data_IF_658966891115
#
_entry.id   IF_658966891115
#
_cell.length_a   1.000
_cell.length_b   1.000
_cell.length_c   1.000
_cell.angle_alpha   90.00
_cell.angle_beta   90.00
_cell.angle_gamma   90.00
#
_symmetry.space_group_name_H-M   'P 1'
#
loop_
_entity.id
_entity.type
_entity.pdbx_description
1 polymer ?
#
# COMPACT_ATOMS: atom_id res chain seq x y z
N UNK A 1 14.58 30.64 11.50
CA UNK A 1 14.25 29.11 11.65
C UNK A 1 13.10 29.79 11.13
N UNK A 2 11.90 28.94 10.21
CA UNK A 2 11.49 27.68 9.67
C UNK A 2 11.14 27.29 8.31
N UNK A 3 12.04 27.14 7.09
CA UNK A 3 11.96 26.73 5.43
C UNK A 3 11.83 25.43 5.55
N UNK A 4 12.37 24.81 6.64
CA UNK A 4 12.65 22.79 6.94
C UNK A 4 10.81 21.99 7.10
N UNK A 5 9.67 22.94 7.38
CA UNK A 5 8.70 22.30 7.68
C UNK A 5 7.77 21.82 6.36
N UNK A 6 8.04 22.51 5.07
CA UNK A 6 7.51 22.49 4.37
C UNK A 6 7.21 21.21 3.04
N UNK A 7 8.02 20.59 3.27
CA UNK A 7 8.51 19.53 2.70
C UNK A 7 8.00 18.05 2.84
N UNK A 8 7.48 17.92 4.03
CA UNK A 8 7.33 16.28 4.72
C UNK A 8 6.35 16.10 4.11
N UNK A 9 4.91 17.39 4.38
CA UNK A 9 3.39 16.75 4.01
C UNK A 9 3.26 16.41 2.41
N UNK A 10 4.27 17.17 1.23
CA UNK A 10 4.12 16.71 -0.19
C UNK A 10 4.16 15.69 -0.57
N UNK A 11 4.94 14.70 0.27
CA UNK A 11 5.46 13.39 -0.21
C UNK A 11 4.41 12.54 0.61
N UNK A 12 3.56 12.49 1.44
CA UNK A 12 2.51 12.04 2.00
C UNK A 12 1.34 11.63 1.19
N UNK A 13 0.55 10.39 0.76
CA UNK A 13 -0.57 9.89 0.22
C UNK A 13 -1.33 10.06 1.24
N UNK A 14 -2.10 11.26 1.72
CA UNK A 14 -2.77 11.48 3.05
C UNK A 14 -4.18 11.62 2.40
N UNK A 15 -5.16 10.95 2.97
CA UNK A 15 -6.36 11.09 2.76
C UNK A 15 -6.92 11.54 4.25
N UNK A 16 -7.60 12.93 4.24
CA UNK A 16 -8.38 13.12 5.25
C UNK A 16 -10.37 13.21 5.10
N UNK A 17 -10.34 12.40 5.96
CA UNK A 17 -11.83 12.16 6.06
C UNK A 17 -13.12 13.26 7.09
N UNK A 18 -13.77 13.94 6.63
CA UNK A 18 -14.53 14.74 7.97
C UNK A 18 -15.75 14.50 8.21
N UNK A 19 -15.86 13.86 9.42
CA UNK A 19 -16.85 13.44 10.02
C UNK A 19 -18.38 13.96 10.69
N UNK A 20 -17.92 15.58 10.38
CA UNK A 20 -19.07 16.67 11.24
C UNK A 20 -18.31 17.73 10.32
N UNK A 21 -19.39 18.18 9.80
CA UNK A 21 -18.94 19.51 8.89
C UNK A 21 -18.95 21.03 10.11
N UNK A 22 -19.79 20.98 10.81
CA UNK A 22 -19.77 21.98 12.19
C UNK A 22 -17.87 22.11 12.90
N UNK A 23 -16.69 21.36 12.64
CA UNK A 23 -15.79 21.41 13.11
C UNK A 23 -14.28 21.72 11.80
N UNK A 24 -15.32 22.06 10.68
CA UNK A 24 -14.38 21.75 8.98
C UNK A 24 -13.35 23.41 9.19
N UNK A 25 -12.75 23.41 9.78
CA UNK A 25 -11.46 24.32 8.85
C UNK A 25 -11.60 24.46 7.84
N UNK A 26 -11.38 24.94 7.06
CA UNK A 26 -10.94 25.07 5.47
C UNK A 26 -9.67 25.44 5.17
N UNK A 27 -8.92 24.95 4.28
CA UNK A 27 -7.34 25.18 4.15
C UNK A 27 -7.39 26.62 3.57
N UNK A 28 -7.16 27.77 4.64
CA UNK A 28 -6.02 28.87 3.97
C UNK A 28 -6.46 29.34 2.32
N UNK A 29 -7.09 30.04 1.84
CA UNK A 29 -6.90 30.28 0.22
C UNK A 29 -5.41 30.94 -0.04
N UNK A 30 -4.30 30.95 0.32
CA UNK A 30 -3.19 30.95 -0.29
C UNK A 30 -2.45 29.75 0.01
N UNK A 31 -2.93 28.34 0.83
CA UNK A 31 -2.78 27.24 0.65
C UNK A 31 -3.48 26.59 -0.31
N UNK A 32 -3.53 26.02 -1.33
CA UNK A 32 -4.15 24.68 -1.53
C UNK A 32 -3.97 23.40 -1.38
N UNK A 33 -4.40 22.42 -0.97
CA UNK A 33 -3.96 21.15 -0.57
C UNK A 33 -3.46 20.85 -1.99
N UNK A 34 -2.31 20.09 -1.80
CA UNK A 34 -1.34 18.81 -2.47
C UNK A 34 -2.41 18.12 -3.54
N UNK A 35 -1.76 18.77 -4.88
CA UNK A 35 -2.87 17.98 -6.05
C UNK A 35 -3.25 16.25 -5.29
N UNK A 36 -2.32 15.59 -4.93
CA UNK A 36 -2.05 14.33 -4.16
C UNK A 36 -3.45 14.37 -3.21
N UNK A 37 -3.76 14.80 -2.56
CA UNK A 37 -4.41 15.07 -2.05
C UNK A 37 -6.20 15.19 -2.12
N UNK A 38 -7.13 14.53 -1.70
CA UNK A 38 -8.57 14.49 -2.12
C UNK A 38 -9.16 14.96 -0.45
N UNK A 39 -10.32 15.22 -0.94
CA UNK A 39 -11.01 16.00 0.84
C UNK A 39 -12.16 15.13 -0.06
N UNK A 40 -12.92 13.72 1.26
CA UNK A 40 -14.31 13.74 0.96
C UNK A 40 -15.09 13.58 2.42
N UNK A 41 -16.48 13.53 1.83
CA UNK A 41 -17.07 13.73 3.46
C UNK A 41 -18.27 13.26 3.40
N UNK A 42 -18.25 12.77 4.66
CA UNK A 42 -19.21 11.03 5.07
C UNK A 42 -18.77 10.23 6.38
N UNK A 43 -19.82 9.41 6.59
CA UNK A 43 -19.38 8.30 7.86
C UNK A 43 -18.08 7.79 7.29
N UNK A 44 -17.49 7.14 8.30
CA UNK A 44 -16.47 6.99 8.22
C UNK A 44 -16.73 5.17 8.14
N UNK A 45 -16.40 4.64 6.88
CA UNK A 45 -16.92 3.04 6.76
C UNK A 45 -15.50 2.27 7.13
N UNK A 46 -16.22 1.54 8.27
CA UNK A 46 -15.12 0.54 9.16
C UNK A 46 -14.69 -0.39 7.97
N UNK A 47 -13.65 -1.04 7.61
CA UNK A 47 -12.80 -1.88 6.61
C UNK A 47 -12.37 -2.97 7.40
N UNK A 48 -13.50 -4.05 7.61
CA UNK A 48 -13.32 -5.27 8.09
C UNK A 48 -12.27 -6.37 7.03
N UNK A 49 -11.15 -6.76 7.76
CA UNK A 49 -9.89 -7.40 7.23
C UNK A 49 -10.42 -9.07 7.45
N UNK A 50 -11.06 -9.81 6.51
CA UNK A 50 -11.21 -11.56 6.35
C UNK A 50 -9.83 -11.90 6.54
N UNK A 51 -9.48 -12.92 7.74
CA UNK A 51 -8.22 -14.04 7.70
C UNK A 51 -8.73 -15.12 7.58
N UNK A 52 -8.35 -15.62 6.35
CA UNK A 52 -8.75 -17.16 6.15
C UNK A 52 -8.19 -18.10 7.35
N UNK A 53 -8.98 -19.25 7.28
CA UNK A 53 -8.50 -19.99 8.70
C UNK A 53 -8.13 -21.36 8.27
N UNK A 54 -7.85 -21.75 6.65
CA UNK A 54 -7.81 -23.08 6.67
C UNK A 54 -6.05 -22.75 5.55
N UNK A 55 -5.00 -23.39 6.34
CA UNK A 55 -4.06 -23.19 5.28
C UNK A 55 -3.59 -23.58 3.50
N UNK A 56 -4.93 -23.97 3.33
CA UNK A 56 -4.99 -24.34 1.56
C UNK A 56 -5.82 -22.65 1.24
N UNK A 57 -6.09 -22.12 1.84
CA UNK A 57 -6.38 -20.64 1.24
C UNK A 57 -5.29 -19.91 2.06
N UNK A 58 -4.02 -20.16 1.87
CA UNK A 58 -2.43 -19.45 1.53
C UNK A 58 -1.81 -19.80 0.62
N UNK A 59 -1.27 -19.23 -0.36
CA UNK A 59 0.01 -19.43 -1.11
C UNK A 59 1.37 -18.73 -0.98
N UNK A 60 2.17 -19.23 -1.48
CA UNK A 60 3.54 -18.62 -0.70
C UNK A 60 4.01 -16.97 -1.52
N UNK A 61 4.66 -16.19 -0.83
CA UNK A 61 4.79 -14.77 -1.84
C UNK A 61 5.90 -14.42 -3.06
N UNK A 62 6.54 -15.64 -3.43
CA UNK A 62 7.03 -15.86 -4.52
C UNK A 62 8.06 -14.96 -4.79
N UNK A 63 8.02 -14.24 -6.20
CA UNK A 63 9.32 -13.64 -6.79
C UNK A 63 8.85 -12.17 -7.16
N UNK A 64 9.81 -11.33 -7.01
CA UNK A 64 9.68 -9.82 -7.28
C UNK A 64 9.53 -9.50 -9.25
N UNK A 65 8.56 -9.17 -9.63
CA UNK A 65 8.38 -8.71 -10.96
C UNK A 65 8.91 -7.74 -11.77
N UNK A 66 10.07 -7.16 -10.51
CA UNK A 66 11.43 -6.39 -11.42
C UNK A 66 12.54 -6.91 -11.46
N UNK A 67 13.15 -7.84 -9.91
CA UNK A 67 14.08 -8.43 -9.88
C UNK A 67 14.44 -9.64 -10.15
N UNK A 68 13.36 -10.49 -10.34
CA UNK A 68 12.97 -11.84 -10.53
C UNK A 68 13.95 -12.81 -9.08
N UNK A 69 13.69 -12.42 -8.21
CA UNK A 69 14.66 -12.92 -6.43
C UNK A 69 13.44 -12.98 -5.79
N UNK A 70 13.51 -14.05 -5.16
CA UNK A 70 12.57 -14.29 -4.22
C UNK A 70 11.97 -13.49 -3.29
N UNK A 71 10.78 -12.85 -2.71
CA UNK A 71 10.59 -12.45 -1.79
C UNK A 71 10.70 -12.78 -0.14
N UNK A 72 11.50 -12.74 0.79
CA UNK A 72 11.59 -13.10 1.84
C UNK A 72 10.89 -13.20 2.94
N UNK A 73 10.13 -12.17 2.82
CA UNK A 73 9.60 -11.12 4.01
C UNK A 73 8.43 -10.50 3.63
N UNK A 74 7.36 -10.27 4.62
CA UNK A 74 6.28 -9.47 4.16
C UNK A 74 6.22 -8.23 4.35
N UNK A 75 7.23 -7.80 5.13
CA UNK A 75 7.32 -6.36 5.36
C UNK A 75 8.13 -5.74 4.01
N UNK A 76 9.12 -6.90 3.47
CA UNK A 76 9.58 -6.20 2.17
C UNK A 76 8.36 -6.46 0.96
N UNK A 77 7.52 -6.78 0.94
CA UNK A 77 6.45 -7.07 -0.24
C UNK A 77 5.19 -5.85 -0.30
N UNK A 78 5.23 -5.66 -1.55
CA UNK A 78 4.35 -5.18 -1.96
C UNK A 78 3.58 -5.93 -3.06
N UNK A 79 1.98 -5.80 -3.12
CA UNK A 79 1.60 -6.33 -4.20
C UNK A 79 0.73 -5.48 -4.32
N UNK A 80 0.05 -5.56 -6.31
CA UNK A 80 -1.07 -4.83 -6.92
C UNK A 80 -2.32 -4.61 -5.90
N UNK A 81 -2.69 -3.77 -5.88
CA UNK A 81 -3.87 -3.49 -5.77
C UNK A 81 -5.04 -3.93 -6.40
N UNK A 82 -4.61 -3.76 -7.63
CA UNK A 82 -5.93 -5.19 -8.52
C UNK A 82 -6.02 -5.91 -8.50
N UNK A 83 -6.52 -6.87 -7.40
CA UNK A 83 -6.74 -7.91 -6.60
C UNK A 83 -7.43 -9.16 -7.70
N UNK A 84 -8.36 -8.35 -8.34
CA UNK A 84 -9.23 -9.35 -9.43
C UNK A 84 -8.64 -9.82 -10.81
N UNK A 85 -7.58 -9.29 -11.43
CA UNK A 85 -7.09 -8.66 -12.31
C UNK A 85 -5.22 -9.54 -12.36
N UNK A 86 -4.87 -8.68 -10.92
CA UNK A 86 -3.24 -8.77 -11.12
C UNK A 86 -3.33 -9.63 -9.66
N UNK A 87 -2.04 -10.13 -10.02
CA UNK A 87 -1.39 -11.08 -8.93
C UNK A 87 0.00 -10.79 -8.58
N UNK A 88 0.53 -9.23 -9.38
CA UNK A 88 2.03 -8.94 -9.44
C UNK A 88 2.67 -8.44 -7.91
N UNK A 89 3.64 -8.99 -7.77
CA UNK A 89 4.60 -8.81 -6.41
C UNK A 89 5.75 -7.91 -6.72
N UNK A 90 6.30 -7.56 -5.85
CA UNK A 90 7.31 -6.34 -5.61
C UNK A 90 8.16 -6.61 -4.40
N UNK A 91 9.33 -6.13 -4.48
CA UNK A 91 9.81 -5.44 -3.46
C UNK A 91 9.69 -4.47 -3.18
N UNK A 92 9.42 -3.74 -2.00
CA UNK A 92 8.94 -2.66 -1.77
C UNK A 92 9.61 -1.87 -2.54
N UNK A 93 11.23 -1.41 -2.71
CA UNK A 93 12.73 -0.85 -2.63
C UNK A 93 12.59 -0.91 -3.98
N UNK A 94 12.37 -1.98 -4.77
CA UNK A 94 12.48 -1.96 -6.25
C UNK A 94 11.12 -1.48 -7.16
N UNK A 95 10.01 -1.29 -6.38
CA UNK A 95 8.89 -0.80 -7.18
C UNK A 95 9.24 1.22 -7.05
N UNK A 96 9.85 1.58 -5.38
CA UNK A 96 10.25 2.61 -5.49
C UNK A 96 10.71 2.97 -6.19
N UNK A 97 12.25 2.10 -6.22
CA UNK A 97 13.27 2.76 -7.15
C UNK A 97 12.88 2.88 -8.74
N UNK A 98 12.03 1.81 -9.29
CA UNK A 98 11.29 2.11 -10.43
C UNK A 98 10.71 3.43 -10.89
N UNK A 99 9.44 3.74 -10.16
CA UNK A 99 8.62 4.94 -10.06
C UNK A 99 9.47 6.16 -10.08
N UNK A 100 10.52 6.56 -9.19
CA UNK A 100 11.25 7.40 -9.01
C UNK A 100 12.11 7.83 -10.06
N UNK A 101 12.93 6.50 -10.84
CA UNK A 101 13.63 7.19 -12.15
C UNK A 101 12.46 7.37 -13.18
N UNK A 102 11.18 6.74 -12.99
CA UNK A 102 10.64 7.18 -14.18
C UNK A 102 10.06 8.82 -14.24
N UNK A 103 9.96 9.12 -13.13
CA UNK A 103 9.81 10.77 -12.69
C UNK A 103 10.80 11.50 -12.79
N UNK A 104 12.17 10.69 -12.72
CA UNK A 104 13.64 11.63 -12.31
C UNK A 104 13.58 12.24 -10.86
N UNK A 105 13.36 11.68 -10.11
CA UNK A 105 13.03 11.66 -8.33
C UNK A 105 13.83 11.16 -7.53
N UNK A 106 14.38 9.98 -8.05
CA UNK A 106 15.19 9.32 -7.35
C UNK A 106 16.18 9.39 -6.84
N UNK A 107 17.02 10.86 -7.04
CA UNK A 107 17.87 11.43 -6.12
C UNK A 107 17.21 12.55 -5.40
N UNK A 108 15.74 12.30 -5.08
CA UNK A 108 14.98 13.90 -4.52
C UNK A 108 14.20 13.22 -3.68
N UNK A 109 13.75 11.80 -3.74
CA UNK A 109 12.52 11.35 -3.04
C UNK A 109 13.16 9.99 -2.25
N UNK A 110 12.51 9.51 -1.24
CA UNK A 110 12.62 8.44 -0.95
C UNK A 110 11.69 7.62 -1.17
N UNK A 111 10.70 7.70 -1.92
CA UNK A 111 9.53 7.33 -2.34
C UNK A 111 8.68 8.05 -2.72
N UNK A 112 8.25 6.89 -4.05
CA UNK A 112 7.17 7.67 -4.89
C UNK A 112 6.02 8.69 -3.98
N UNK A 113 5.10 8.75 -5.15
CA UNK A 113 3.64 9.59 -4.22
C UNK A 113 2.69 8.89 -5.16
N UNK A 114 3.01 7.69 -6.40
CA UNK A 114 2.22 6.92 -6.67
C UNK A 114 3.17 5.99 -7.90
N UNK A 115 2.69 4.78 -8.27
CA UNK A 115 3.82 3.72 -8.91
C UNK A 115 2.68 2.85 -9.28
N UNK A 116 3.27 2.47 -10.95
CA UNK A 116 2.53 1.97 -12.05
C UNK A 116 3.05 0.21 -11.77
N UNK A 117 1.67 -0.54 -11.84
CA UNK A 117 2.31 -1.94 -11.98
C UNK A 117 2.66 -2.14 -13.03
N UNK A 118 3.61 -2.96 -13.19
CA UNK A 118 4.59 -3.43 -14.48
C UNK A 118 3.69 -4.51 -15.03
N UNK A 119 3.17 -5.11 -14.52
CA UNK A 119 2.55 -6.44 -14.95
C UNK A 119 0.94 -5.60 -15.81
N UNK A 120 0.29 -5.26 -15.06
CA UNK A 120 -1.33 -4.94 -15.31
C UNK A 120 -1.12 -3.50 -15.96
N UNK A 121 -0.27 -2.61 -15.92
CA UNK A 121 -0.52 -0.85 -16.04
C UNK A 121 -1.32 -0.12 -15.22
N UNK A 122 -1.71 -0.94 -14.30
CA UNK A 122 -2.63 0.09 -13.16
C UNK A 122 -1.86 1.07 -12.54
N UNK A 123 -1.92 2.29 -12.29
CA UNK A 123 -1.25 3.21 -11.49
C UNK A 123 -2.13 3.20 -10.35
N UNK A 124 -1.31 3.23 -8.99
CA UNK A 124 -1.91 3.43 -6.99
C UNK A 124 -0.52 4.00 -6.96
N UNK A 125 -1.71 5.00 -6.22
CA UNK A 125 -1.10 5.49 -5.13
C UNK A 125 -0.44 4.93 -4.17
N UNK A 126 1.06 5.28 -3.68
CA UNK A 126 1.83 4.60 -2.65
C UNK A 126 1.46 4.57 -1.66
N UNK A 127 0.59 5.30 -1.18
CA UNK A 127 -0.28 5.36 0.15
C UNK A 127 -0.81 4.02 0.31
N UNK A 128 -1.92 3.59 -0.96
CA UNK A 128 -2.75 2.42 -0.81
C UNK A 128 -1.92 1.32 -0.94
N UNK A 129 -0.57 1.10 -1.76
CA UNK A 129 -0.03 0.10 -1.31
C UNK A 129 0.78 -0.67 -0.13
N UNK A 130 0.92 0.64 0.41
CA UNK A 130 1.75 0.58 2.25
C UNK A 130 0.51 0.10 2.73
N UNK A 131 -0.93 0.54 2.62
CA UNK A 131 -2.40 0.09 3.25
C UNK A 131 -2.50 -1.46 3.10
N UNK A 132 -2.30 -1.64 1.84
CA UNK A 132 -2.57 -3.04 1.65
C UNK A 132 -1.38 -4.14 2.18
N UNK A 133 -0.20 -3.74 2.15
CA UNK A 133 0.76 -4.30 3.10
C UNK A 133 0.67 -4.03 4.72
N UNK A 134 -0.07 -3.19 5.24
CA UNK A 134 -0.34 -3.44 6.41
C UNK A 134 -1.09 -4.44 6.94
N UNK A 135 -2.18 -4.53 6.11
CA UNK A 135 -3.72 -5.34 5.90
C UNK A 135 -2.71 -6.26 5.87
N UNK A 136 -1.89 -7.03 4.79
CA UNK A 136 -1.02 -8.45 4.70
C UNK A 136 -0.12 -8.70 6.45
N UNK A 137 0.44 -8.03 6.53
CA UNK A 137 1.06 -8.05 8.27
C UNK A 137 -0.07 -8.45 9.19
N UNK A 138 -1.09 -7.39 8.97
CA UNK A 138 -2.02 -7.64 10.39
C UNK A 138 -3.01 -8.98 10.05
N UNK A 139 -2.63 -9.42 8.52
CA UNK A 139 -3.55 -10.91 8.74
C UNK A 139 -2.84 -11.84 9.25
N UNK A 140 -1.09 -11.65 8.91
CA UNK A 140 -0.47 -12.55 9.38
C UNK A 140 0.09 -12.61 10.62
N UNK A 141 -0.39 -11.28 11.50
CA UNK A 141 -0.39 -11.69 13.15
C UNK A 141 -1.63 -12.23 13.62
N UNK A 142 -2.63 -12.49 13.00
CA UNK A 142 -4.01 -12.85 13.33
C UNK A 142 -4.22 -14.44 12.82
N UNK A 143 -3.04 -14.61 12.03
CA UNK A 143 -3.43 -16.51 11.48
C UNK A 143 -3.65 -17.36 12.82
N UNK A 144 -4.52 -17.79 12.49
CA UNK A 144 -5.02 -19.04 13.74
C UNK A 144 -3.73 -20.52 13.20
N UNK A 145 -3.53 -21.13 14.73
CA UNK A 145 -2.34 -22.20 14.42
C UNK A 145 -3.49 -23.05 13.40
N UNK A 146 -2.54 -23.56 12.78
CA UNK A 146 -3.84 -24.36 11.92
C UNK A 146 -4.06 -26.09 12.38
N UNK A 147 -4.12 -27.17 12.38
CA UNK A 147 -4.57 -28.01 12.53
C UNK A 147 -3.07 -29.34 12.53
N UNK A 148 -2.46 -29.46 12.67
CA UNK A 148 -1.66 -30.53 13.34
C UNK A 148 0.00 -29.21 13.43
N UNK A 149 -0.59 -28.39 13.84
CA UNK A 149 0.54 -27.19 14.80
C UNK A 149 1.13 -26.58 13.34
N UNK A 150 0.78 -26.49 12.25
CA UNK A 150 1.37 -25.73 11.16
C UNK A 150 1.22 -24.16 10.67
N UNK A 151 2.09 -23.44 10.81
CA UNK A 151 1.45 -22.20 10.73
C UNK A 151 1.85 -21.67 9.10
N UNK A 152 0.93 -20.71 8.90
CA UNK A 152 1.41 -20.18 7.20
C UNK A 152 2.09 -18.91 7.23
N UNK A 153 3.08 -19.53 7.93
CA UNK A 153 4.51 -18.36 8.36
C UNK A 153 4.95 -17.75 6.63
N UNK A 154 5.08 -16.32 6.85
CA UNK A 154 5.04 -16.23 5.08
C UNK A 154 4.64 -16.52 4.04
N UNK A 155 3.39 -16.79 4.34
CA UNK A 155 2.37 -17.07 3.13
C UNK A 155 1.37 -15.72 3.37
N UNK A 156 0.66 -15.79 1.97
CA UNK A 156 -0.37 -14.46 1.45
C UNK A 156 -1.22 -15.36 1.63
N UNK A 157 -2.70 -14.81 1.99
CA UNK A 157 -4.15 -15.40 1.85
C UNK A 157 -4.00 -15.01 0.13
N UNK A 158 -4.36 -16.42 -0.69
CA UNK A 158 -5.06 -16.58 -1.99
C UNK A 158 -6.15 -15.28 -2.39
N UNK A 159 -5.54 -14.55 -3.92
CA UNK A 159 -6.44 -13.98 -4.19
C UNK A 159 -7.40 -14.56 -5.15
N UNK A 160 -8.67 -14.34 -5.05
CA UNK A 160 -9.82 -14.51 -6.07
C UNK A 160 -9.79 -13.77 -7.38
N UNK A 161 -9.30 -14.89 -8.18
CA UNK A 161 -8.98 -13.82 -9.22
C UNK A 161 -10.20 -14.23 -10.50
N UNK A 162 -11.03 -13.08 -11.24
CA UNK A 162 -12.06 -13.28 -12.30
C UNK A 162 -11.88 -13.66 -13.43
#
# INVERSE_FOLDING_TARGET
>A
MSHAKRRALASFSSHFQMVATKFEIPFPQSILPPSHVTVERGLIQNTSTFVPQKLDEYEFIGSCNICNSQILKLDELLVCCNRKNCDARYHMICLAKHALMLTNEYHLSLFPISAKCIKCSEAHRWGDLIREQRCILAIDAMKPVCEEGKIAIGMLPKRQMS
#
